data_IF_886195385957
#
_entry.id   IF_886195385957
#
_cell.length_a   1.000
_cell.length_b   1.000
_cell.length_c   1.000
_cell.angle_alpha   90.00
_cell.angle_beta   90.00
_cell.angle_gamma   90.00
#
_symmetry.space_group_name_H-M   'P 1'
#
loop_
_entity.id
_entity.type
_entity.pdbx_description
1 polymer ?
#
# COMPACT_ATOMS: atom_id res chain seq x y z
N UNK A 1 1.81 -5.71 26.00
CA UNK A 1 2.78 -4.80 25.12
C UNK A 1 2.53 -3.76 25.61
N UNK A 2 4.22 -2.99 25.53
CA UNK A 2 4.60 -1.94 25.91
C UNK A 2 3.98 -0.76 24.89
N UNK A 3 3.15 0.46 24.92
CA UNK A 3 3.06 1.75 24.00
C UNK A 3 4.03 2.13 24.19
N UNK A 4 5.57 2.46 23.89
CA UNK A 4 6.78 3.46 23.12
C UNK A 4 6.66 4.39 23.04
N UNK A 5 5.69 4.98 22.62
CA UNK A 5 4.91 6.58 22.47
C UNK A 5 4.02 6.82 21.77
N UNK A 6 3.08 6.91 22.66
CA UNK A 6 1.38 7.72 22.08
C UNK A 6 1.30 9.08 22.07
N UNK A 7 1.87 8.95 20.62
CA UNK A 7 2.04 10.55 19.97
C UNK A 7 0.00 10.37 19.20
N UNK A 8 -0.98 11.32 19.98
CA UNK A 8 -1.78 11.22 19.12
C UNK A 8 -1.70 12.24 17.79
N UNK A 9 -1.52 11.73 16.74
CA UNK A 9 -1.30 12.78 15.34
C UNK A 9 -2.66 14.12 15.53
N UNK A 10 -2.17 14.81 15.96
CA UNK A 10 -3.24 15.72 16.24
C UNK A 10 -3.58 16.45 14.61
N UNK A 11 -3.36 16.24 13.45
CA UNK A 11 -3.46 16.27 11.89
C UNK A 11 -3.62 15.69 11.40
N UNK A 12 -4.90 15.10 10.39
CA UNK A 12 -4.67 14.55 9.32
C UNK A 12 -3.18 13.61 8.96
N UNK A 13 -2.54 12.74 9.06
CA UNK A 13 -1.52 11.95 8.48
C UNK A 13 -1.48 11.83 6.78
N UNK A 14 -0.68 12.86 5.81
CA UNK A 14 -0.40 12.88 4.97
C UNK A 14 0.48 11.61 4.41
N UNK A 15 0.00 10.97 3.57
CA UNK A 15 0.80 9.97 3.25
C UNK A 15 2.16 10.06 2.08
N UNK A 16 2.06 11.08 1.69
CA UNK A 16 3.72 11.66 1.43
C UNK A 16 4.76 11.86 2.49
N UNK A 17 4.10 12.58 3.72
CA UNK A 17 4.52 12.72 4.64
C UNK A 17 5.32 12.14 5.61
N UNK A 18 4.33 10.53 5.11
CA UNK A 18 5.32 9.42 6.04
C UNK A 18 6.11 9.11 5.27
N UNK A 19 6.02 8.39 3.57
CA UNK A 19 6.91 8.37 2.79
C UNK A 19 8.31 9.05 3.01
N UNK A 20 8.56 10.04 3.11
CA UNK A 20 9.42 10.91 3.06
C UNK A 20 10.05 11.25 4.31
N UNK A 21 8.97 10.77 5.39
CA UNK A 21 9.77 10.49 6.82
C UNK A 21 10.43 9.57 6.67
N UNK A 22 10.38 8.46 6.33
CA UNK A 22 10.99 7.28 6.15
C UNK A 22 12.20 6.78 5.70
N UNK A 23 12.29 8.15 4.50
CA UNK A 23 13.62 8.40 3.68
C UNK A 23 12.95 7.43 2.03
N UNK A 24 11.62 7.67 2.06
CA UNK A 24 11.05 7.24 0.40
C UNK A 24 11.44 8.39 -0.33
N UNK A 25 12.27 8.24 -1.44
CA UNK A 25 12.12 9.27 -2.22
C UNK A 25 12.06 9.04 -3.33
N UNK A 26 11.88 8.11 -3.80
CA UNK A 26 10.58 7.96 -4.66
C UNK A 26 8.94 7.36 -4.61
N UNK A 27 8.19 7.86 -4.76
CA UNK A 27 6.76 7.50 -4.53
C UNK A 27 5.21 8.21 -5.50
N UNK A 28 4.33 7.33 -6.19
CA UNK A 28 3.49 7.97 -6.65
C UNK A 28 2.10 7.22 -6.09
N UNK A 29 1.24 8.51 -6.46
CA UNK A 29 -0.13 7.85 -5.66
C UNK A 29 -0.84 7.20 -6.96
N UNK A 30 -1.16 5.89 -6.86
CA UNK A 30 -1.87 5.38 -8.24
C UNK A 30 -3.80 5.98 -8.16
N UNK A 31 -3.77 5.69 -6.77
CA UNK A 31 -5.37 6.00 -6.74
C UNK A 31 -5.70 6.59 -5.41
N UNK A 32 -7.02 7.22 -5.39
CA UNK A 32 -7.28 8.06 -4.79
C UNK A 32 -8.38 7.86 -3.58
N UNK A 33 -9.41 7.19 -4.45
CA UNK A 33 -10.68 7.04 -3.90
C UNK A 33 -10.91 5.44 -3.96
N UNK A 34 -10.39 4.72 -3.87
CA UNK A 34 -10.35 3.31 -3.73
C UNK A 34 -11.73 3.06 -2.31
N UNK A 35 -13.04 2.68 -3.14
CA UNK A 35 -13.69 2.66 -1.94
C UNK A 35 -14.42 1.04 -1.35
N UNK A 36 -14.13 0.50 -0.17
CA UNK A 36 -14.31 -1.15 -0.14
C UNK A 36 -14.85 -0.94 1.55
N UNK A 37 -15.97 -2.10 1.35
CA UNK A 37 -16.91 -2.07 2.67
C UNK A 37 -17.08 -0.44 3.33
N UNK A 38 -17.46 0.31 2.56
CA UNK A 38 -17.92 1.67 3.45
C UNK A 38 -16.71 2.39 3.61
N UNK A 39 -15.21 2.18 3.50
CA UNK A 39 -14.09 2.80 4.10
C UNK A 39 -13.51 3.38 2.66
N UNK A 40 -12.78 4.57 2.52
CA UNK A 40 -12.06 5.30 1.55
C UNK A 40 -10.21 5.31 1.55
N UNK A 41 -9.85 4.80 0.81
CA UNK A 41 -8.79 4.75 0.72
C UNK A 41 -7.74 4.92 -0.43
N UNK A 42 -6.69 5.64 -0.28
CA UNK A 42 -4.99 5.78 -0.93
C UNK A 42 -4.54 5.10 -1.08
N UNK A 43 -4.27 4.66 -2.45
CA UNK A 43 -3.08 3.76 -2.66
C UNK A 43 -1.92 4.08 -3.27
N UNK A 44 -0.76 3.71 -2.88
CA UNK A 44 0.69 4.65 -2.90
C UNK A 44 1.40 3.37 -3.33
N UNK A 45 2.48 3.41 -4.37
CA UNK A 45 3.46 3.06 -4.74
C UNK A 45 4.54 3.79 -4.11
N UNK A 46 5.61 2.94 -3.57
CA UNK A 46 6.60 3.61 -3.15
C UNK A 46 8.24 2.76 -2.89
N UNK A 47 9.48 3.53 -3.48
CA UNK A 47 10.07 2.47 -3.41
C UNK A 47 11.13 2.39 -2.18
N UNK A 48 11.79 1.66 -1.56
CA UNK A 48 12.61 1.82 0.06
C UNK A 48 13.16 0.63 -0.24
N UNK A 49 14.59 1.08 -0.05
CA UNK A 49 15.78 -0.12 -0.28
C UNK A 49 15.87 -0.85 -1.64
N UNK A 50 15.61 -0.45 -2.51
CA UNK A 50 15.73 -0.96 -3.90
C UNK A 50 14.41 -1.74 -3.99
N UNK A 51 13.54 -1.53 -3.20
CA UNK A 51 12.46 -3.05 -3.40
C UNK A 51 10.80 -1.56 -3.74
N UNK A 52 9.96 -2.13 -4.11
CA UNK A 52 8.82 -2.13 -4.64
C UNK A 52 7.43 -2.64 -3.51
N UNK A 53 7.09 -1.47 -3.27
CA UNK A 53 6.11 -1.40 -1.88
C UNK A 53 5.03 -1.04 -2.63
N UNK A 54 3.73 -0.99 -1.90
CA UNK A 54 2.06 -0.68 -1.86
C UNK A 54 1.84 -0.61 -0.52
N UNK A 55 0.99 1.18 -0.48
CA UNK A 55 0.51 1.87 1.19
C UNK A 55 -0.63 2.01 0.65
N UNK A 56 -1.84 1.22 1.19
CA UNK A 56 -3.09 1.52 1.16
C UNK A 56 -2.99 2.32 2.36
N UNK A 57 -3.53 3.45 2.69
CA UNK A 57 -3.71 4.49 3.73
C UNK A 57 -5.57 4.66 3.68
N UNK A 58 -5.97 4.72 4.91
CA UNK A 58 -7.37 4.70 4.39
C UNK A 58 -7.73 6.15 5.18
N UNK A 59 -8.88 6.80 4.14
CA UNK A 59 -8.68 8.46 4.52
C UNK A 59 -9.37 8.64 5.75
N UNK A 60 -10.38 7.91 6.08
CA UNK A 60 -11.11 8.38 7.74
C UNK A 60 -10.24 8.01 8.89
N UNK A 61 -9.97 8.40 9.92
CA UNK A 61 -9.97 8.44 11.41
C UNK A 61 -10.87 7.27 11.92
N UNK A 62 -9.48 5.96 12.59
CA UNK A 62 -8.47 6.14 12.75
C UNK A 62 -7.92 5.63 11.18
N UNK A 63 -6.76 6.04 11.00
CA UNK A 63 -6.16 6.05 9.47
C UNK A 63 -5.53 4.56 9.97
N UNK A 64 -6.22 3.40 8.76
CA UNK A 64 -5.70 2.17 8.78
C UNK A 64 -4.48 2.11 7.57
N UNK A 65 -3.66 1.36 7.85
CA UNK A 65 -2.51 1.80 6.79
C UNK A 65 -2.15 0.30 6.68
N UNK A 66 -2.10 -0.65 5.49
CA UNK A 66 -1.93 -1.09 5.08
C UNK A 66 -0.64 -1.48 4.08
N UNK A 67 0.20 -2.18 4.58
CA UNK A 67 1.70 -2.29 3.96
C UNK A 67 2.28 -3.42 2.70
N UNK A 68 2.07 -3.90 1.37
CA UNK A 68 2.37 -4.54 0.58
C UNK A 68 3.81 -4.67 0.33
N UNK A 69 4.85 -5.57 0.02
CA UNK A 69 5.80 -5.48 -0.40
C UNK A 69 5.87 -6.52 -2.13
N UNK A 70 6.11 -5.55 -3.10
CA UNK A 70 6.02 -6.44 -4.04
C UNK A 70 7.71 -6.88 -4.67
N UNK A 71 7.37 -8.05 -4.93
CA UNK A 71 8.34 -8.96 -4.95
C UNK A 71 8.87 -8.50 -7.06
N UNK A 72 9.74 -9.45 -7.67
CA UNK A 72 10.05 -9.00 -8.65
C UNK A 72 9.02 -9.70 -9.71
N UNK A 73 8.50 -9.20 -10.48
CA UNK A 73 7.72 -9.91 -11.39
C UNK A 73 6.65 -9.37 -10.80
N UNK A 74 6.17 -8.88 -9.40
CA UNK A 74 4.50 -8.39 -9.53
C UNK A 74 4.08 -7.36 -10.00
N UNK A 75 2.61 -7.64 -10.52
CA UNK A 75 2.02 -6.32 -10.62
C UNK A 75 0.72 -6.08 -9.30
N UNK A 76 0.72 -5.09 -8.85
CA UNK A 76 -0.26 -4.71 -8.08
C UNK A 76 -1.51 -3.66 -8.65
N UNK A 77 -2.52 -3.99 -9.00
CA UNK A 77 -3.82 -3.15 -9.03
C UNK A 77 -4.64 -3.47 -8.29
N UNK A 78 -5.27 -1.92 -8.25
CA UNK A 78 -6.60 -1.20 -7.02
C UNK A 78 -7.55 -2.77 -6.53
N UNK A 79 -7.57 -3.25 -7.57
CA UNK A 79 -8.91 -4.62 -7.55
C UNK A 79 -8.00 -5.79 -6.68
N UNK A 80 -6.81 -6.03 -6.29
CA UNK A 80 -5.94 -6.66 -5.34
C UNK A 80 -6.14 -6.09 -4.33
N UNK A 81 -5.83 -5.05 -3.69
CA UNK A 81 -6.57 -4.55 -2.55
C UNK A 81 -7.41 -5.27 -2.18
N UNK A 82 -8.30 -4.54 -2.82
CA UNK A 82 -9.76 -4.78 -2.74
C UNK A 82 -10.73 -6.45 -2.33
N UNK A 83 -9.24 -7.39 -3.35
CA UNK A 83 -9.35 -8.46 -2.27
C UNK A 83 -8.92 -9.20 -1.80
N UNK A 84 -7.92 -8.38 -1.13
CA UNK A 84 -7.07 -8.67 -0.31
C UNK A 84 -8.17 -7.94 1.40
N UNK A 85 -8.69 -6.93 1.14
CA UNK A 85 -9.83 -6.49 2.44
C UNK A 85 -10.56 -7.56 2.26
N UNK A 86 -11.18 -8.06 1.37
CA UNK A 86 -12.28 -9.49 1.54
C UNK A 86 -11.90 -10.31 1.81
N UNK A 87 -10.71 -10.94 1.29
CA UNK A 87 -10.29 -12.67 1.64
C UNK A 87 -9.53 -12.49 2.60
N UNK A 88 -8.76 -12.00 3.13
CA UNK A 88 -7.44 -11.75 4.11
C UNK A 88 -6.42 -12.24 2.68
N UNK A 89 -6.35 -12.89 1.50
CA UNK A 89 -5.37 -13.09 0.61
C UNK A 89 -5.35 -12.05 -0.52
N UNK A 90 -3.90 -11.84 -0.81
CA UNK A 90 -3.84 -11.37 -2.22
C UNK A 90 -3.82 -12.45 -2.83
N UNK A 91 -4.59 -12.06 -4.59
CA UNK A 91 -4.57 -13.41 -5.61
C UNK A 91 -2.80 -13.59 -5.61
N UNK A 92 -2.31 -14.99 -5.75
CA UNK A 92 -0.85 -15.48 -5.90
C UNK A 92 -0.80 -15.10 -7.12
N UNK A 93 0.27 -14.47 -7.39
CA UNK A 93 0.17 -13.80 -8.59
C UNK A 93 1.13 -14.92 -8.94
N UNK A 94 0.58 -15.40 -10.26
CA UNK A 94 0.81 -16.45 -11.56
C UNK A 94 2.53 -16.52 -11.76
N UNK A 95 3.86 -17.18 -11.40
CA UNK A 95 5.10 -16.45 -11.39
C UNK A 95 4.72 -16.71 -13.27
N UNK A 96 5.07 -15.63 -13.62
CA UNK A 96 5.55 -14.90 -15.17
C UNK A 96 5.51 -16.07 -15.99
N UNK A 97 4.75 -16.76 -17.25
CA UNK A 97 4.64 -17.20 -18.09
C UNK A 97 4.97 -15.94 -19.24
N UNK A 98 6.03 -16.01 -19.29
CA UNK A 98 7.19 -15.36 -20.06
C UNK A 98 6.95 -17.08 -21.24
N UNK A 99 6.17 -16.94 -22.07
CA UNK A 99 6.01 -18.02 -23.03
C UNK A 99 7.43 -17.04 -24.12
N UNK A 100 8.32 -17.61 -24.34
CA UNK A 100 9.10 -17.44 -24.90
C UNK A 100 8.72 -17.48 -26.32
N UNK A 101 8.43 -16.25 -26.97
CA UNK A 101 7.70 -15.64 -28.72
C UNK A 101 9.21 -16.25 -29.23
N UNK A 102 9.83 -17.30 -29.32
CA UNK A 102 10.91 -17.70 -30.78
C UNK A 102 11.27 -16.29 -31.43
#
# INVERSE_FOLDING_TARGET
MKILKEGMWKRPIEAADLLERKGCDHFTLLENDVQISGRFYELWWYSYQDENHILAKGKQYPYFLHFFLLEAGDAFEANDFTTYIKTGELKAQQPNFFEEII
#
